data_IF_093946921066
#
_entry.id   IF_093946921066
#
_cell.length_a   1.000
_cell.length_b   1.000
_cell.length_c   1.000
_cell.angle_alpha   90.00
_cell.angle_beta   90.00
_cell.angle_gamma   90.00
#
_symmetry.space_group_name_H-M   'P 1'
#
loop_
_entity.id
_entity.type
_entity.pdbx_description
1 polymer ?
#
# COMPACT_ATOMS: atom_id res chain seq x y z
N UNK A 1 17.87 1.16 5.32
CA UNK A 1 18.52 0.86 6.49
C UNK A 1 17.84 1.07 8.03
N UNK A 2 17.84 2.06 8.55
CA UNK A 2 17.12 2.30 9.85
C UNK A 2 15.78 2.19 10.69
N UNK A 3 15.03 1.55 9.32
CA UNK A 3 13.27 1.19 9.41
C UNK A 3 14.05 -0.06 9.23
N UNK A 4 14.38 -0.66 8.99
CA UNK A 4 15.03 -2.76 9.12
C UNK A 4 15.36 -2.86 10.01
N UNK A 5 16.35 -2.09 10.80
CA UNK A 5 16.59 -2.14 11.87
C UNK A 5 16.25 -2.16 13.28
N UNK A 6 15.43 -1.20 13.18
CA UNK A 6 14.28 -0.99 14.22
C UNK A 6 13.02 -1.96 14.47
N UNK A 7 12.94 -2.68 13.02
CA UNK A 7 11.70 -3.28 12.66
C UNK A 7 12.05 -5.16 13.33
N UNK A 8 13.76 -5.33 13.03
CA UNK A 8 14.48 -6.35 13.15
C UNK A 8 14.93 -6.63 15.17
N UNK A 9 14.78 -5.06 15.57
CA UNK A 9 14.85 -5.35 17.13
C UNK A 9 13.79 -5.41 17.54
N UNK A 10 12.32 -5.11 17.31
CA UNK A 10 11.17 -5.18 17.58
C UNK A 10 10.75 -6.44 17.65
N UNK A 11 10.93 -7.12 16.18
CA UNK A 11 10.41 -8.10 16.29
C UNK A 11 11.30 -9.39 16.33
N UNK A 12 12.63 -9.10 17.06
CA UNK A 12 13.62 -9.98 18.07
C UNK A 12 12.90 -9.82 19.42
N UNK A 13 12.47 -8.59 20.00
CA UNK A 13 11.70 -8.27 21.35
C UNK A 13 10.47 -8.90 21.43
N UNK A 14 9.81 -8.96 20.41
CA UNK A 14 8.12 -9.70 20.51
C UNK A 14 8.09 -11.33 20.50
N UNK A 15 9.62 -12.04 19.66
CA UNK A 15 9.74 -13.03 19.67
C UNK A 15 9.43 -13.66 18.35
N UNK A 16 8.91 -13.06 17.26
CA UNK A 16 8.34 -13.18 15.92
C UNK A 16 9.51 -13.27 15.20
N UNK A 17 10.49 -12.94 15.20
CA UNK A 17 11.93 -13.22 14.25
C UNK A 17 12.02 -14.18 13.88
N UNK A 18 11.93 -15.65 14.53
CA UNK A 18 13.20 -16.53 14.63
C UNK A 18 12.09 -17.46 14.37
N UNK A 19 10.63 -17.49 14.13
CA UNK A 19 9.87 -18.36 13.71
C UNK A 19 9.26 -19.12 12.44
N UNK A 20 10.13 -19.50 11.71
CA UNK A 20 9.15 -19.62 9.84
C UNK A 20 8.02 -19.70 10.40
N UNK A 21 7.47 -19.24 10.27
CA UNK A 21 5.81 -18.90 10.23
C UNK A 21 5.06 -20.25 9.42
N UNK A 22 4.54 -20.96 9.96
CA UNK A 22 4.15 -22.08 9.04
C UNK A 22 2.86 -21.23 8.26
N UNK A 23 3.17 -20.77 7.16
CA UNK A 23 2.49 -19.89 6.34
C UNK A 23 1.43 -20.93 5.98
N UNK A 24 0.39 -19.68 6.30
CA UNK A 24 -0.97 -20.49 6.10
C UNK A 24 -1.46 -21.17 4.64
N UNK A 25 -2.00 -22.04 4.29
CA UNK A 25 -2.21 -22.80 2.83
C UNK A 25 -3.62 -21.69 2.77
N UNK A 26 -3.65 -20.84 1.62
CA UNK A 26 -4.80 -19.94 1.26
C UNK A 26 -5.87 -20.30 1.38
N UNK A 27 -7.18 -20.22 1.77
CA UNK A 27 -8.78 -21.26 1.95
C UNK A 27 -9.10 -21.07 0.80
N UNK A 28 -8.42 -20.62 -0.80
CA UNK A 28 -9.09 -20.86 -1.95
C UNK A 28 -8.24 -21.45 -2.47
N UNK A 29 -7.05 -21.78 -2.50
CA UNK A 29 -6.08 -22.68 -3.06
C UNK A 29 -6.85 -24.51 -3.14
N UNK A 30 -6.39 -24.48 -4.45
CA UNK A 30 -7.49 -26.07 -5.21
C UNK A 30 -6.32 -26.59 -6.14
N UNK A 31 -6.07 -28.14 -6.04
CA UNK A 31 -5.21 -28.54 -6.52
C UNK A 31 -5.59 -29.95 -6.55
N UNK A 32 -4.59 -30.99 -7.21
CA UNK A 32 -5.29 -32.36 -7.28
C UNK A 32 -4.23 -32.68 -5.65
N UNK A 33 -4.56 -33.37 -5.20
CA UNK A 33 -4.55 -34.14 -3.85
C UNK A 33 -3.18 -34.96 -4.16
N UNK A 34 -2.06 -34.65 -3.35
CA UNK A 34 -0.70 -35.31 -3.39
C UNK A 34 -0.16 -35.74 -2.11
N UNK A 35 0.51 -36.62 -1.98
CA UNK A 35 1.42 -36.82 -0.70
C UNK A 35 2.74 -36.08 -0.81
N UNK A 36 3.09 -35.07 0.06
CA UNK A 36 3.87 -34.13 0.32
C UNK A 36 5.30 -35.24 0.12
N UNK A 37 6.04 -34.92 -0.11
CA UNK A 37 7.50 -36.01 -0.12
C UNK A 37 8.71 -35.60 1.46
N UNK A 38 7.92 -34.59 1.83
CA UNK A 38 8.60 -33.77 3.03
C UNK A 38 8.07 -34.10 4.26
N UNK A 39 6.67 -33.57 4.13
CA UNK A 39 6.32 -33.63 5.50
C UNK A 39 5.01 -35.30 5.57
N UNK A 40 4.82 -35.97 4.41
CA UNK A 40 4.37 -37.21 4.65
C UNK A 40 2.70 -37.17 4.55
N UNK A 41 2.02 -35.92 4.11
CA UNK A 41 0.71 -35.19 5.10
C UNK A 41 0.06 -34.92 2.87
N UNK A 42 -1.06 -35.66 2.90
CA UNK A 42 -1.66 -35.24 2.00
C UNK A 42 -1.99 -33.90 2.00
N UNK A 43 -1.85 -33.50 0.51
CA UNK A 43 -1.66 -31.63 0.30
C UNK A 43 -2.79 -31.38 -1.40
N UNK A 44 -3.22 -30.52 -1.27
CA UNK A 44 -3.46 -29.98 -2.58
C UNK A 44 -1.96 -29.36 -2.72
N UNK A 45 -1.84 -30.22 -4.30
CA UNK A 45 -0.96 -29.34 -5.04
C UNK A 45 -1.63 -28.97 -6.41
N UNK A 46 -0.87 -27.89 -7.17
CA UNK A 46 -1.27 -27.46 -8.19
C UNK A 46 0.23 -27.32 -8.94
N UNK A 47 0.41 -27.35 -10.40
CA UNK A 47 1.44 -27.11 -10.53
C UNK A 47 2.10 -25.27 -11.14
N UNK A 48 3.47 -25.29 -10.32
CA UNK A 48 3.74 -23.89 -10.44
C UNK A 48 3.78 -22.84 -12.29
N UNK A 49 3.99 -23.89 -13.33
CA UNK A 49 4.01 -23.44 -14.44
C UNK A 49 3.24 -22.67 -14.75
N UNK A 50 1.55 -23.63 -14.36
CA UNK A 50 0.28 -23.11 -14.69
C UNK A 50 0.19 -21.68 -13.94
N UNK A 51 0.94 -21.19 -12.66
CA UNK A 51 0.66 -20.38 -11.57
C UNK A 51 0.85 -19.39 -12.28
N UNK A 52 2.82 -19.55 -13.03
CA UNK A 52 3.08 -18.71 -14.02
C UNK A 52 2.53 -18.06 -14.46
N UNK A 53 2.10 -18.87 -15.58
CA UNK A 53 1.64 -18.39 -16.65
C UNK A 53 0.11 -17.49 -16.58
N UNK A 54 -0.47 -17.91 -15.57
CA UNK A 54 -1.66 -16.82 -14.83
C UNK A 54 -0.95 -15.65 -14.61
N UNK A 55 -0.21 -15.26 -13.63
CA UNK A 55 -0.09 -14.43 -13.28
C UNK A 55 0.69 -13.09 -14.32
N UNK A 56 1.81 -14.29 -15.40
CA UNK A 56 1.60 -13.42 -16.41
C UNK A 56 0.56 -12.35 -17.24
N UNK A 57 -0.30 -13.58 -17.47
CA UNK A 57 -1.66 -13.14 -18.21
C UNK A 57 -2.52 -11.71 -17.58
N UNK A 58 -2.22 -11.88 -16.03
CA UNK A 58 -3.09 -11.23 -14.90
C UNK A 58 -2.28 -9.77 -15.32
N UNK A 59 -0.77 -10.02 -15.16
CA UNK A 59 -0.20 -8.68 -15.39
C UNK A 59 -0.53 -7.84 -16.21
N UNK A 60 -0.47 -8.71 -17.34
CA UNK A 60 -0.57 -8.10 -18.79
C UNK A 60 -2.03 -7.27 -19.57
N UNK A 61 -2.83 -8.10 -18.24
CA UNK A 61 -4.44 -6.94 -17.97
C UNK A 61 -4.52 -5.89 -16.93
N UNK A 62 -3.17 -6.04 -16.10
CA UNK A 62 -3.17 -4.92 -14.99
C UNK A 62 -2.60 -4.15 -15.64
N UNK A 63 -1.69 -4.05 -17.08
CA UNK A 63 -0.99 -3.19 -17.52
C UNK A 63 -1.77 -2.61 -18.30
N UNK A 64 -2.44 -3.11 -19.12
CA UNK A 64 -3.73 -2.41 -19.80
C UNK A 64 -4.87 -1.41 -18.98
N UNK A 65 -5.10 -2.05 -17.61
CA UNK A 65 -5.76 -1.36 -17.23
C UNK A 65 -4.75 0.41 -16.15
N UNK A 66 -3.66 -0.29 -16.16
CA UNK A 66 -3.15 1.22 -15.84
C UNK A 66 -3.16 1.62 -16.54
N UNK A 67 -2.72 1.40 -17.80
CA UNK A 67 -2.21 2.62 -18.98
C UNK A 67 -3.71 3.36 -19.71
N UNK A 68 -4.79 2.93 -19.52
CA UNK A 68 -6.29 3.32 -19.68
C UNK A 68 -6.12 4.66 -18.53
N UNK A 69 -5.79 4.19 -16.77
CA UNK A 69 -6.03 5.03 -15.87
C UNK A 69 -5.58 6.51 -16.67
N UNK A 70 -3.67 6.11 -16.95
CA UNK A 70 -2.82 6.64 -17.30
C UNK A 70 -3.60 8.29 -18.05
N UNK A 71 -3.93 7.40 -19.63
CA UNK A 71 -4.46 8.12 -20.66
C UNK A 71 -6.02 9.06 -19.75
N UNK A 72 -6.46 8.71 -18.85
CA UNK A 72 -7.72 8.96 -18.49
C UNK A 72 -7.18 10.59 -17.46
N UNK A 73 -6.30 10.00 -16.77
CA UNK A 73 -5.46 11.21 -15.54
C UNK A 73 -4.79 12.26 -16.43
N UNK A 74 -3.95 11.67 -17.58
CA UNK A 74 -3.65 12.70 -18.47
C UNK A 74 -4.85 13.46 -19.70
N UNK A 75 -5.60 12.84 -19.67
CA UNK A 75 -6.80 13.87 -20.69
C UNK A 75 -7.66 14.77 -19.96
N UNK A 76 -7.45 14.73 -18.12
CA UNK A 76 -8.11 15.30 -17.46
C UNK A 76 -6.99 16.44 -16.88
N UNK A 77 -5.53 16.19 -17.10
CA UNK A 77 -4.50 17.01 -16.43
C UNK A 77 -4.64 18.72 -17.25
N UNK A 78 -4.80 17.70 -18.80
CA UNK A 78 -5.32 18.50 -20.12
C UNK A 78 -6.30 19.55 -20.30
N UNK A 79 -7.20 19.73 -18.81
CA UNK A 79 -8.47 20.34 -19.16
C UNK A 79 -9.16 19.80 -20.72
N UNK A 80 -8.95 18.64 -21.38
CA UNK A 80 -9.55 18.26 -22.54
C UNK A 80 -11.04 17.76 -22.05
N UNK A 81 -10.96 16.88 -21.22
CA UNK A 81 -12.75 16.37 -20.51
C UNK A 81 -12.97 18.00 -20.14
N UNK A 82 -12.52 18.36 -19.68
CA UNK A 82 -13.43 19.85 -19.32
C UNK A 82 -13.74 20.54 -20.14
N UNK A 83 -13.16 20.54 -21.63
CA UNK A 83 -13.21 20.85 -23.21
C UNK A 83 -14.17 20.16 -23.64
N UNK A 84 -14.04 19.15 -23.83
CA UNK A 84 -14.64 17.81 -24.57
C UNK A 84 -16.28 18.37 -23.99
N UNK A 85 -16.51 18.10 -22.46
CA UNK A 85 -17.60 17.55 -22.18
C UNK A 85 -18.57 19.34 -22.03
N UNK A 86 -17.84 20.40 -21.78
CA UNK A 86 -18.34 21.95 -22.18
C UNK A 86 -18.92 21.90 -23.72
N UNK A 87 -18.06 21.69 -24.98
CA UNK A 87 -18.53 21.57 -26.18
C UNK A 87 -19.90 20.42 -26.89
N UNK A 88 -19.93 18.94 -25.78
CA UNK A 88 -21.02 18.32 -25.75
C UNK A 88 -22.27 19.09 -25.09
N UNK A 89 -22.11 20.13 -24.25
CA UNK A 89 -22.81 20.63 -23.19
C UNK A 89 -23.48 21.51 -23.87
N UNK A 90 -22.63 22.32 -25.23
CA UNK A 90 -22.99 23.54 -25.86
C UNK A 90 -23.89 23.66 -27.27
N UNK A 91 -25.23 24.01 -26.99
CA UNK A 91 -25.46 24.73 -28.14
C UNK A 91 -26.92 25.34 -27.41
N UNK A 92 -27.75 24.86 -26.68
CA UNK A 92 -29.07 24.84 -25.86
C UNK A 92 -29.32 25.43 -24.67
N UNK A 93 -28.04 24.66 -24.09
CA UNK A 93 -28.60 25.44 -22.38
C UNK A 93 -27.78 26.64 -21.46
N UNK A 94 -26.69 27.05 -22.22
CA UNK A 94 -25.41 27.84 -21.99
C UNK A 94 -26.20 29.59 -22.05
N UNK A 95 -27.27 29.59 -22.72
CA UNK A 95 -28.32 30.99 -22.72
C UNK A 95 -29.47 31.37 -21.53
N UNK A 96 -29.64 30.35 -21.64
CA UNK A 96 -30.73 30.30 -20.44
C UNK A 96 -30.90 30.92 -18.96
N UNK A 97 -30.25 30.31 -18.29
CA UNK A 97 -29.40 30.27 -17.28
C UNK A 97 -28.14 30.89 -16.71
N UNK A 98 -27.86 31.57 -15.93
CA UNK A 98 -26.48 32.08 -15.25
C UNK A 98 -25.87 31.00 -14.43
N UNK A 99 -25.47 29.95 -15.26
CA UNK A 99 -25.38 28.25 -14.51
C UNK A 99 -23.63 28.45 -14.64
N UNK A 100 -23.38 29.56 -15.50
CA UNK A 100 -21.43 29.44 -15.75
C UNK A 100 -20.94 29.12 -14.85
N UNK A 101 -21.29 29.38 -13.11
CA UNK A 101 -20.21 28.97 -12.25
C UNK A 101 -20.33 27.21 -12.10
N UNK A 102 -21.58 26.43 -12.23
CA UNK A 102 -21.98 25.40 -12.15
C UNK A 102 -21.15 24.63 -12.98
N UNK A 103 -21.53 24.97 -14.18
CA UNK A 103 -20.92 24.22 -15.33
C UNK A 103 -19.35 24.25 -15.25
N UNK A 104 -18.48 24.82 -14.64
CA UNK A 104 -16.65 24.81 -14.21
C UNK A 104 -16.74 23.80 -12.76
N UNK A 105 -17.80 23.86 -12.61
CA UNK A 105 -17.44 22.97 -11.07
C UNK A 105 -17.53 20.99 -11.88
N UNK A 106 -18.99 20.83 -12.27
CA UNK A 106 -19.56 19.93 -12.60
C UNK A 106 -18.32 18.79 -13.36
N UNK A 107 -17.92 19.43 -14.47
CA UNK A 107 -16.49 17.85 -14.69
C UNK A 107 -15.83 17.27 -14.14
N UNK A 108 -15.08 18.67 -13.14
CA UNK A 108 -14.40 17.72 -11.70
C UNK A 108 -15.29 16.97 -10.76
N UNK A 109 -16.46 16.85 -10.80
CA UNK A 109 -17.30 16.00 -9.89
C UNK A 109 -17.81 14.89 -10.51
N UNK A 110 -17.83 14.99 -12.06
CA UNK A 110 -18.22 13.60 -12.86
C UNK A 110 -17.09 13.04 -12.94
N UNK A 111 -15.70 13.31 -12.87
CA UNK A 111 -14.00 12.96 -13.05
C UNK A 111 -14.17 11.79 -11.53
N UNK A 112 -14.69 12.80 -10.40
CA UNK A 112 -14.39 12.10 -9.28
C UNK A 112 -14.99 11.05 -9.35
N UNK A 113 -16.30 11.00 -9.39
CA UNK A 113 -16.81 9.96 -9.27
C UNK A 113 -16.75 9.26 -10.51
N UNK A 114 -16.21 8.96 -11.40
CA UNK A 114 -15.73 8.11 -12.47
C UNK A 114 -14.60 7.25 -11.67
N UNK A 115 -13.59 8.33 -11.15
CA UNK A 115 -12.16 7.03 -10.65
C UNK A 115 -12.74 6.62 -9.29
N UNK A 116 -13.63 6.95 -8.43
CA UNK A 116 -14.61 6.35 -7.70
C UNK A 116 -15.08 4.92 -7.89
N UNK A 117 -15.61 4.99 -9.27
CA UNK A 117 -15.86 4.11 -9.68
C UNK A 117 -15.28 2.64 -10.50
N UNK A 118 -14.28 3.52 -10.97
CA UNK A 118 -13.11 2.68 -11.67
C UNK A 118 -12.35 2.13 -10.52
N UNK A 119 -12.03 2.38 -9.24
CA UNK A 119 -11.17 1.95 -8.00
C UNK A 119 -11.81 1.39 -7.46
N UNK A 120 -13.16 1.43 -7.05
CA UNK A 120 -14.00 0.35 -6.88
C UNK A 120 -14.10 -1.12 -8.00
N UNK A 121 -14.14 -0.35 -9.32
CA UNK A 121 -14.24 -1.89 -10.15
C UNK A 121 -13.02 -2.87 -10.27
N UNK A 122 -11.68 -1.95 -10.11
CA UNK A 122 -10.75 -2.33 -10.04
C UNK A 122 -10.19 -3.00 -8.86
N UNK A 123 -10.55 -2.86 -7.85
CA UNK A 123 -10.45 -3.69 -6.84
C UNK A 123 -10.85 -4.91 -6.68
N UNK A 124 -12.34 -5.33 -7.33
CA UNK A 124 -13.00 -6.35 -7.10
C UNK A 124 -12.20 -6.91 -8.37
N UNK A 125 -11.73 -6.72 -9.59
CA UNK A 125 -11.21 -7.55 -10.34
C UNK A 125 -9.38 -7.77 -9.98
N UNK A 126 -9.09 -6.74 -9.45
CA UNK A 126 -7.77 -7.42 -8.78
C UNK A 126 -7.76 -8.78 -8.15
N UNK A 127 -8.88 -8.56 -7.22
CA UNK A 127 -9.23 -10.08 -6.17
C UNK A 127 -9.48 -11.21 -7.21
N UNK A 128 -10.31 -10.44 -7.89
CA UNK A 128 -10.51 -12.05 -9.12
C UNK A 128 -9.32 -12.83 -9.61
N UNK A 129 -8.42 -11.39 -10.08
CA UNK A 129 -7.47 -12.15 -10.99
C UNK A 129 -6.44 -12.75 -10.14
N UNK A 130 -6.05 -12.06 -8.53
CA UNK A 130 -5.32 -13.17 -8.01
C UNK A 130 -6.27 -14.47 -7.92
N UNK A 131 -7.16 -14.47 -7.09
CA UNK A 131 -7.78 -15.58 -6.79
C UNK A 131 -7.55 -16.71 -8.18
N UNK A 132 -7.72 -16.30 -9.27
CA UNK A 132 -7.67 -17.15 -10.44
C UNK A 132 -6.87 -17.45 -10.93
N UNK A 133 -5.50 -17.12 -10.60
CA UNK A 133 -3.84 -17.12 -9.90
C UNK A 133 -3.67 -18.28 -9.12
N UNK A 134 -4.28 -18.57 -8.27
CA UNK A 134 -4.40 -19.48 -7.00
C UNK A 134 -2.84 -19.71 -6.82
N UNK A 135 -2.76 -19.32 -5.73
CA UNK A 135 -1.54 -19.12 -4.86
C UNK A 135 -1.63 -20.11 -4.30
N UNK A 136 -0.17 -21.01 -3.90
CA UNK A 136 -0.43 -22.32 -2.77
C UNK A 136 -0.66 -20.96 -1.11
N UNK A 137 0.20 -20.49 -0.77
CA UNK A 137 0.51 -19.68 0.53
C UNK A 137 -0.23 -18.71 0.50
N UNK A 138 -0.24 -17.71 1.72
CA UNK A 138 -1.75 -16.68 1.64
C UNK A 138 -0.81 -15.37 2.13
N UNK A 139 0.79 -15.56 2.08
CA UNK A 139 1.86 -14.60 1.70
C UNK A 139 2.18 -14.60 0.32
N UNK A 140 2.05 -15.80 -0.26
CA UNK A 140 2.16 -15.34 -2.32
C UNK A 140 0.65 -14.24 -2.91
N UNK A 141 -0.34 -14.79 -2.08
CA UNK A 141 -1.44 -13.97 -2.55
C UNK A 141 -1.46 -12.88 -2.11
N UNK A 142 -1.08 -12.12 -1.02
CA UNK A 142 -1.22 -11.21 -0.40
C UNK A 142 -0.16 -10.33 -1.34
N UNK A 143 0.81 -10.93 -1.55
CA UNK A 143 2.17 -10.51 -2.34
C UNK A 143 1.92 -9.93 -4.09
N UNK A 144 0.93 -11.03 -4.68
CA UNK A 144 0.52 -10.43 -5.61
C UNK A 144 -0.92 -9.92 -5.25
N UNK A 145 -1.32 -9.53 -5.32
CA UNK A 145 -2.75 -8.57 -4.39
C UNK A 145 -2.03 -7.61 -4.64
N UNK A 146 -1.51 -7.68 -3.90
CA UNK A 146 -1.09 -6.02 -3.16
C UNK A 146 -0.04 -5.39 -4.03
N UNK A 147 0.51 -5.98 -4.85
CA UNK A 147 1.46 -5.50 -5.77
C UNK A 147 0.54 -4.92 -7.55
N UNK A 148 -0.90 -5.68 -7.58
CA UNK A 148 -1.66 -4.98 -8.49
C UNK A 148 -2.22 -3.71 -8.19
N UNK A 149 -2.67 -4.08 -7.00
CA UNK A 149 -3.10 -2.51 -6.26
C UNK A 149 -2.38 -1.11 -5.96
N UNK A 150 -1.15 -1.34 -5.88
CA UNK A 150 0.11 -0.35 -5.84
C UNK A 150 0.47 0.16 -6.85
N UNK A 151 0.64 -0.81 -7.82
CA UNK A 151 0.40 -0.25 -9.30
C UNK A 151 -0.53 0.97 -9.99
N UNK A 152 -1.20 0.28 -9.99
CA UNK A 152 -2.96 0.79 -10.09
C UNK A 152 -2.83 2.32 -9.49
N UNK A 153 -3.16 2.13 -8.04
CA UNK A 153 -3.12 3.44 -7.47
C UNK A 153 -2.27 4.40 -7.69
N UNK A 154 -0.64 4.21 -7.87
CA UNK A 154 0.15 5.02 -8.28
C UNK A 154 0.06 5.71 -9.16
N UNK A 155 -0.39 4.82 -10.38
CA UNK A 155 -0.07 5.93 -11.43
C UNK A 155 -1.74 6.55 -11.53
N UNK A 156 -2.64 6.19 -10.99
CA UNK A 156 -3.77 6.75 -10.58
C UNK A 156 -3.76 8.23 -10.28
N UNK A 157 -2.66 8.13 -8.75
CA UNK A 157 -2.98 8.83 -8.32
C UNK A 157 -1.46 10.95 -9.05
N UNK A 158 -0.63 9.71 -9.38
CA UNK A 158 0.51 10.52 -9.80
C UNK A 158 0.82 10.36 -11.43
N UNK A 159 -0.20 9.75 -12.25
CA UNK A 159 0.18 10.37 -13.82
C UNK A 159 -0.15 11.78 -14.25
N UNK A 160 -1.23 12.13 -13.41
CA UNK A 160 -1.48 13.79 -13.46
C UNK A 160 -0.41 14.57 -13.24
N UNK A 161 -0.04 14.33 -11.72
CA UNK A 161 1.41 15.37 -11.55
C UNK A 161 2.51 14.75 -12.37
N UNK A 162 2.95 14.11 -12.64
CA UNK A 162 4.15 13.85 -14.02
C UNK A 162 3.82 14.43 -15.24
N UNK A 163 2.72 14.42 -15.13
CA UNK A 163 1.93 15.12 -16.78
C UNK A 163 2.70 16.59 -16.51
N UNK A 164 1.86 17.13 -15.67
CA UNK A 164 1.69 18.77 -15.50
C UNK A 164 3.51 19.04 -15.14
N UNK A 165 4.21 18.02 -14.02
CA UNK A 165 5.50 18.53 -14.06
C UNK A 165 6.91 18.42 -15.22
N UNK A 166 6.87 17.08 -16.31
CA UNK A 166 7.61 16.91 -17.35
C UNK A 166 7.08 17.54 -18.65
N UNK A 167 5.37 17.32 -18.65
CA UNK A 167 4.83 17.63 -20.20
C UNK A 167 4.19 19.46 -20.25
N UNK A 168 3.84 20.06 -19.38
CA UNK A 168 3.32 21.33 -19.30
C UNK A 168 4.39 21.78 -18.44
N UNK A 169 5.14 21.39 -17.39
CA UNK A 169 6.26 22.16 -17.05
C UNK A 169 5.25 23.84 -16.18
N UNK A 170 4.14 23.42 -15.96
CA UNK A 170 3.87 24.62 -15.03
C UNK A 170 4.11 24.28 -13.86
N UNK A 171 5.42 25.03 -12.88
CA UNK A 171 5.15 24.78 -11.64
C UNK A 171 4.81 25.53 -10.60
N UNK A 172 3.92 25.92 -11.02
CA UNK A 172 2.62 27.29 -10.21
C UNK A 172 1.58 25.80 -10.24
N UNK A 173 0.85 25.30 -11.01
CA UNK A 173 -0.03 24.67 -11.59
C UNK A 173 0.43 23.14 -10.63
N UNK A 174 1.44 22.87 -10.81
CA UNK A 174 2.44 21.53 -10.23
C UNK A 174 2.37 21.74 -8.26
N UNK A 175 2.87 22.92 -8.09
CA UNK A 175 2.76 23.35 -6.44
C UNK A 175 1.19 23.19 -5.81
N UNK A 176 0.74 23.68 -6.60
CA UNK A 176 -0.61 23.92 -5.94
C UNK A 176 -1.48 22.30 -6.31
N UNK A 177 -1.24 21.72 -7.11
CA UNK A 177 -1.58 20.85 -6.95
C UNK A 177 -1.22 19.37 -6.32
N UNK A 178 0.25 19.43 -6.12
CA UNK A 178 0.71 18.81 -5.15
C UNK A 178 -0.07 19.08 -3.69
N UNK A 179 -0.43 20.03 -3.10
CA UNK A 179 -0.21 20.69 -2.20
C UNK A 179 -2.13 20.15 -1.92
N UNK A 180 -2.95 20.55 -2.86
CA UNK A 180 -4.46 19.99 -2.96
C UNK A 180 -4.59 18.37 -2.76
N UNK A 181 -3.60 18.14 -3.36
CA UNK A 181 -3.96 16.20 -3.23
C UNK A 181 -3.34 15.80 -2.12
N UNK A 182 -2.07 16.28 -1.13
CA UNK A 182 -1.83 15.70 -0.10
C UNK A 182 -2.85 16.69 0.96
N UNK A 183 -3.41 17.56 1.17
CA UNK A 183 -4.53 18.18 2.33
C UNK A 183 -5.71 17.49 1.76
N UNK A 184 -6.57 17.80 0.44
CA UNK A 184 -7.90 17.23 0.02
C UNK A 184 -8.21 15.64 0.69
N UNK A 185 -7.11 15.09 -0.51
CA UNK A 185 -6.89 13.28 -0.27
C UNK A 185 -6.84 12.76 1.22
N UNK A 186 -6.31 13.38 1.98
CA UNK A 186 -5.92 13.10 3.29
C UNK A 186 -6.99 13.44 4.15
N UNK A 187 -8.07 14.47 3.85
CA UNK A 187 -9.64 14.69 4.05
C UNK A 187 -10.32 13.49 4.11
N UNK A 188 -10.46 13.29 2.63
CA UNK A 188 -11.35 12.49 2.37
C UNK A 188 -11.04 11.10 2.63
N UNK A 189 -9.89 10.71 2.87
CA UNK A 189 -9.64 9.57 3.45
C UNK A 189 -9.80 9.07 4.54
N UNK A 190 -9.88 10.28 6.04
CA UNK A 190 -10.51 10.11 6.98
C UNK A 190 -11.27 10.66 7.48
N UNK A 191 -12.09 10.88 6.46
CA UNK A 191 -13.71 11.17 6.65
C UNK A 191 -14.41 9.96 6.12
N UNK A 192 -13.97 9.19 4.75
CA UNK A 192 -14.09 7.62 4.31
C UNK A 192 -13.85 6.65 5.10
N UNK A 193 -12.95 6.72 6.02
CA UNK A 193 -12.16 5.29 6.65
C UNK A 193 -13.14 5.11 8.41
N UNK A 194 -12.81 6.55 8.54
CA UNK A 194 -13.31 6.57 10.21
C UNK A 194 -14.41 7.02 10.27
N UNK A 195 -15.16 8.36 9.87
CA UNK A 195 -15.67 9.00 10.28
C UNK A 195 -17.26 8.75 9.78
N UNK A 196 -17.08 7.91 8.30
CA UNK A 196 -18.48 7.55 7.88
C UNK A 196 -18.95 6.17 8.12
N UNK A 197 -18.12 5.33 8.27
CA UNK A 197 -18.16 3.73 8.85
C UNK A 197 -18.68 4.01 10.38
N UNK A 198 -18.21 4.70 10.99
CA UNK A 198 -18.26 5.15 12.38
C UNK A 198 -20.00 5.94 12.48
N UNK A 199 -20.47 6.51 11.99
CA UNK A 199 -21.99 7.35 11.86
C UNK A 199 -22.85 5.97 11.03
N UNK A 200 -22.42 5.26 10.24
CA UNK A 200 -23.36 4.40 9.44
C UNK A 200 -23.41 3.48 10.41
N UNK A 201 -22.46 2.79 11.07
CA UNK A 201 -22.55 1.71 12.05
C UNK A 201 -23.56 2.13 13.07
N UNK A 202 -23.13 3.61 13.97
CA UNK A 202 -24.23 4.10 15.24
C UNK A 202 -25.22 4.26 14.86
N UNK A 203 -25.90 4.23 13.65
CA UNK A 203 -27.26 4.87 13.08
C UNK A 203 -27.62 3.17 13.09
N UNK A 204 -27.35 2.41 12.45
CA UNK A 204 -27.50 1.11 11.82
C UNK A 204 -27.96 0.40 13.56
N UNK A 205 -26.91 0.66 14.43
CA UNK A 205 -27.05 -0.44 15.74
C UNK A 205 -28.50 0.51 16.20
N UNK A 206 -28.76 1.91 16.40
CA UNK A 206 -29.76 2.38 17.02
C UNK A 206 -30.77 2.09 16.55
N UNK A 207 -31.02 2.05 14.73
CA UNK A 207 -32.23 1.69 13.85
C UNK A 207 -32.65 0.06 14.59
N UNK A 208 -31.57 -1.03 14.51
CA UNK A 208 -31.95 -2.30 14.87
C UNK A 208 -32.42 -2.59 16.31
N UNK A 209 -31.62 -1.61 17.50
CA UNK A 209 -32.46 -1.87 18.54
C UNK A 209 -33.85 -1.42 19.10
N UNK A 210 -34.33 -0.03 18.39
CA UNK A 210 -35.39 0.00 17.97
C UNK A 210 -36.55 -0.82 17.52
N UNK A 211 -36.19 -1.02 16.82
CA UNK A 211 -36.66 -2.65 15.87
C UNK A 211 -36.83 -3.62 16.59
N UNK A 212 -36.42 -4.16 17.63
CA UNK A 212 -35.82 -5.24 18.55
C UNK A 212 -36.95 -5.09 19.83
N UNK A 213 -36.86 -3.58 19.85
CA UNK A 213 -37.69 -3.52 21.18
C UNK A 213 -39.06 -3.56 21.01
N UNK A 214 -39.43 -2.49 19.30
CA UNK A 214 -40.81 -3.26 19.12
C UNK A 214 -40.99 -4.27 18.48
N UNK A 215 -40.62 -5.51 18.82
CA UNK A 215 -41.09 -7.23 18.29
C UNK A 215 -41.22 -7.36 19.47
N UNK A 216 -40.29 -7.11 20.73
CA UNK A 216 -40.20 -7.47 22.00
C UNK A 216 -41.54 -6.78 23.13
N UNK A 217 -42.54 -5.80 22.24
CA UNK A 217 -43.15 -5.61 22.64
C UNK A 217 -44.52 -5.97 22.21
N UNK A 218 -44.50 -6.66 21.82
CA UNK A 218 -45.76 -7.33 20.74
C UNK A 218 -45.77 -8.85 21.13
N UNK A 219 -44.79 -9.42 21.57
CA UNK A 219 -44.39 -10.82 21.60
C UNK A 219 -45.08 -10.96 23.39
N UNK A 220 -45.47 -10.31 23.82
CA UNK A 220 -45.41 -9.64 25.63
C UNK A 220 -46.60 -11.09 26.17
N UNK A 221 -47.08 -11.45 25.05
CA UNK A 221 -48.31 -12.56 25.81
C UNK A 221 -47.37 -14.62 25.66
N UNK A 222 -46.32 -14.61 25.35
CA UNK A 222 -45.91 -15.77 24.95
C UNK A 222 -44.96 -16.46 25.88
N UNK A 223 -43.93 -16.02 26.59
CA UNK A 223 -43.01 -16.59 27.76
C UNK A 223 -42.45 -15.81 29.13
N UNK A 224 -42.83 -16.05 30.13
CA UNK A 224 -42.34 -16.04 31.38
C UNK A 224 -40.85 -16.58 31.56
N UNK A 225 -40.83 -17.60 30.93
CA UNK A 225 -39.20 -18.68 31.61
C UNK A 225 -38.00 -18.27 30.61
N UNK A 226 -38.30 -17.14 29.51
CA UNK A 226 -37.16 -16.71 28.90
C UNK A 226 -36.36 -15.40 29.25
N UNK A 227 -36.85 -14.78 30.18
CA UNK A 227 -36.64 -13.63 30.97
C UNK A 227 -35.31 -13.47 31.49
N UNK A 228 -34.55 -14.57 31.96
CA UNK A 228 -33.65 -14.89 32.69
C UNK A 228 -32.18 -14.65 32.16
N UNK A 229 -32.12 -14.72 30.73
CA UNK A 229 -30.59 -14.46 30.33
C UNK A 229 -30.71 -13.14 28.88
N UNK A 230 -31.77 -12.52 28.56
CA UNK A 230 -32.18 -12.01 27.72
C UNK A 230 -31.50 -10.36 27.75
N UNK A 231 -30.68 -10.21 29.05
CA UNK A 231 -30.18 -8.92 29.32
C UNK A 231 -28.41 -9.32 30.00
N UNK A 232 -28.22 -10.16 29.64
CA UNK A 232 -26.87 -10.78 29.38
C UNK A 232 -25.85 -9.12 28.54
N UNK A 233 -24.83 -8.69 30.00
CA UNK A 233 -24.29 -7.53 28.77
C UNK A 233 -22.75 -7.97 28.13
N UNK A 234 -22.78 -9.86 28.22
CA UNK A 234 -21.60 -10.31 27.10
C UNK A 234 -21.96 -10.38 26.47
N UNK A 235 -23.60 -10.77 26.05
CA UNK A 235 -24.61 -11.17 24.58
C UNK A 235 -25.13 -9.60 23.57
N UNK A 236 -25.00 -8.57 24.43
CA UNK A 236 -25.21 -7.57 23.83
C UNK A 236 -24.31 -6.92 23.34
N UNK A 237 -22.86 -7.11 23.78
CA UNK A 237 -21.52 -7.06 23.62
C UNK A 237 -20.86 -7.75 22.30
N UNK A 238 -21.58 -8.79 22.30
CA UNK A 238 -21.12 -10.17 21.20
C UNK A 238 -21.79 -9.47 20.02
N UNK A 239 -23.15 -9.10 20.29
CA UNK A 239 -24.15 -8.82 18.76
C UNK A 239 -23.92 -6.97 18.30
N UNK A 240 -22.99 -6.72 19.19
CA UNK A 240 -22.54 -5.04 18.68
C UNK A 240 -21.31 -5.32 18.39
N UNK A 241 -20.25 -6.23 18.37
CA UNK A 241 -19.35 -6.96 17.62
C UNK A 241 -19.57 -7.67 16.73
N UNK A 242 -20.50 -8.59 16.44
CA UNK A 242 -20.92 -8.81 15.12
C UNK A 242 -21.35 -8.35 13.83
N UNK A 243 -21.86 -6.79 14.27
CA UNK A 243 -22.13 -5.71 13.89
C UNK A 243 -21.02 -5.40 12.94
N UNK A 244 -19.83 -5.29 13.66
CA UNK A 244 -18.53 -4.67 12.94
C UNK A 244 -18.02 -5.13 11.74
N UNK A 245 -17.55 -4.65 10.92
CA UNK A 245 -16.30 -5.20 10.14
C UNK A 245 -15.55 -6.42 10.06
N UNK A 246 -15.05 -7.17 10.17
CA UNK A 246 -13.76 -8.08 10.36
C UNK A 246 -12.62 -7.23 9.05
N UNK A 247 -11.59 -6.99 10.53
CA UNK A 247 -10.45 -6.51 9.73
C UNK A 247 -9.33 -7.46 9.06
N UNK A 248 -9.48 -7.25 7.68
CA UNK A 248 -8.85 -8.82 7.15
C UNK A 248 -7.21 -8.05 7.14
N UNK A 249 -6.63 -7.20 6.49
CA UNK A 249 -4.97 -6.72 6.52
C UNK A 249 -4.94 -5.47 6.51
N UNK A 250 -3.81 -4.74 6.67
CA UNK A 250 -3.25 -3.72 7.13
C UNK A 250 -3.23 -3.01 5.88
N UNK A 251 -3.37 -3.49 4.89
CA UNK A 251 -2.87 -2.94 3.30
C UNK A 251 -3.36 -2.03 3.00
N UNK A 252 -4.68 -1.66 3.27
CA UNK A 252 -5.00 -0.09 3.16
C UNK A 252 -4.56 0.93 3.75
N UNK A 253 -3.91 0.80 5.07
CA UNK A 253 -3.27 1.47 6.03
C UNK A 253 -2.02 2.11 5.73
N UNK A 254 -0.93 0.96 5.28
CA UNK A 254 0.30 0.88 4.41
C UNK A 254 0.37 1.74 3.40
N UNK A 255 -1.14 1.17 2.24
CA UNK A 255 -1.24 1.76 0.91
C UNK A 255 -1.18 3.15 0.99
N UNK A 256 -1.98 4.16 2.22
CA UNK A 256 -2.09 5.67 2.54
C UNK A 256 -1.22 6.34 2.90
N UNK A 257 -0.02 5.26 3.94
CA UNK A 257 1.62 5.89 4.11
C UNK A 257 2.24 5.93 2.81
N UNK A 258 1.99 5.09 2.25
CA UNK A 258 2.93 5.06 0.82
C UNK A 258 2.84 6.17 -0.40
N UNK A 259 1.59 6.58 -0.40
CA UNK A 259 0.97 7.80 -1.50
C UNK A 259 2.13 8.45 -0.77
N UNK A 260 1.22 8.91 0.58
CA UNK A 260 1.94 10.20 1.15
C UNK A 260 3.24 10.14 1.35
N UNK A 261 3.93 9.09 1.30
CA UNK A 261 5.68 9.18 1.02
C UNK A 261 5.85 9.64 -0.10
N UNK A 262 5.01 9.08 -0.93
CA UNK A 262 5.11 9.48 -2.70
C UNK A 262 5.09 10.72 -3.11
N UNK A 263 4.06 11.59 -2.45
CA UNK A 263 3.89 13.21 -2.61
C UNK A 263 5.09 13.85 -1.82
N UNK A 264 5.68 13.69 -0.98
CA UNK A 264 6.39 14.07 -0.15
C UNK A 264 7.90 13.90 -0.73
N UNK A 265 8.62 12.35 -1.16
CA UNK A 265 9.65 12.27 -1.51
C UNK A 265 10.01 12.41 -3.19
N UNK A 266 9.19 12.55 -3.99
CA UNK A 266 8.87 12.91 -5.33
C UNK A 266 8.77 14.50 -5.63
N UNK A 267 8.52 14.60 -4.97
CA UNK A 267 7.66 16.09 -5.28
C UNK A 267 8.76 17.03 -4.52
N UNK A 268 9.36 16.74 -3.72
CA UNK A 268 10.01 17.35 -2.72
C UNK A 268 10.81 18.98 -3.35
N UNK A 269 10.83 18.93 -4.39
CA UNK A 269 11.84 19.99 -4.93
C UNK A 269 10.60 21.35 -5.50
N UNK A 270 9.61 20.51 -6.13
CA UNK A 270 8.49 21.45 -6.10
C UNK A 270 7.56 21.99 -5.21
N UNK A 271 7.24 21.46 -3.59
CA UNK A 271 6.28 21.90 -2.51
C UNK A 271 7.45 20.81 -1.44
N UNK A 272 8.21 21.65 -0.91
CA UNK A 272 8.85 21.87 0.53
C UNK A 272 8.24 21.38 1.65
N UNK A 273 7.01 22.06 1.94
CA UNK A 273 6.07 21.92 2.60
C UNK A 273 5.31 20.29 2.63
N UNK A 274 5.38 20.24 1.85
CA UNK A 274 4.89 18.85 2.12
C UNK A 274 5.28 17.68 2.82
N UNK A 275 6.48 17.74 3.76
CA UNK A 275 6.86 17.03 4.80
C UNK A 275 6.24 17.67 5.78
N UNK A 276 6.20 19.03 5.84
CA UNK A 276 5.08 19.29 7.06
C UNK A 276 4.14 19.22 7.60
N UNK A 277 3.37 19.00 6.05
CA UNK A 277 1.61 18.69 5.98
C UNK A 277 1.36 16.90 6.48
N UNK A 278 2.70 15.94 5.51
CA UNK A 278 2.69 15.32 5.95
C UNK A 278 3.16 14.62 7.62
N UNK A 279 3.48 15.54 8.40
CA UNK A 279 3.74 15.24 9.64
C UNK A 279 2.62 15.41 10.61
N UNK A 280 1.50 16.40 10.45
CA UNK A 280 0.73 16.79 10.93
C UNK A 280 -0.41 15.50 11.09
N UNK A 281 -0.27 15.53 9.35
CA UNK A 281 -1.63 13.94 9.15
C UNK A 281 -1.11 12.60 9.35
N UNK A 282 0.75 12.75 10.04
CA UNK A 282 0.78 11.16 10.49
C UNK A 282 0.49 11.17 12.24
N UNK A 283 0.30 12.68 12.60
CA UNK A 283 0.26 12.81 14.44
C UNK A 283 -1.49 12.81 14.22
N UNK A 284 -2.32 12.80 13.10
CA UNK A 284 -3.44 12.75 13.42
C UNK A 284 -3.69 11.48 13.34
N UNK A 285 -3.32 10.72 12.17
CA UNK A 285 -3.56 9.35 11.70
C UNK A 285 -3.47 8.31 13.12
N UNK A 286 -2.38 8.54 13.91
CA UNK A 286 -2.17 7.73 14.75
C UNK A 286 -3.43 8.05 15.38
N UNK A 287 -4.44 8.76 15.81
CA UNK A 287 -5.33 8.44 16.71
C UNK A 287 -6.40 8.48 15.83
N UNK A 288 -7.11 8.78 14.51
CA UNK A 288 -8.00 8.26 13.76
C UNK A 288 -7.77 6.75 13.65
N UNK A 289 -6.55 5.76 13.16
CA UNK A 289 -6.04 4.71 13.60
C UNK A 289 -7.03 3.81 14.84
N UNK A 290 -6.22 4.54 15.63
CA UNK A 290 -6.34 3.85 17.04
C UNK A 290 -7.79 3.92 17.37
N UNK A 291 -8.32 5.18 16.98
CA UNK A 291 -10.47 5.00 17.10
C UNK A 291 -10.70 3.90 16.14
N UNK A 292 -10.08 3.51 14.81
CA UNK A 292 -10.76 2.62 14.04
C UNK A 292 -10.40 1.32 14.46
N UNK A 293 -10.08 0.89 15.20
CA UNK A 293 -9.22 -0.22 15.76
C UNK A 293 -10.62 -0.72 16.99
N UNK A 294 -10.89 0.07 17.53
CA UNK A 294 -11.51 0.28 18.88
C UNK A 294 -13.17 0.32 18.90
N UNK A 295 -13.50 1.00 17.80
CA UNK A 295 -15.29 1.32 17.33
C UNK A 295 -15.49 0.85 16.31
N UNK A 296 -14.61 0.30 15.21
CA UNK A 296 -15.33 0.24 13.54
C UNK A 296 -14.97 -1.09 13.50
N UNK A 297 -14.26 -1.64 14.23
CA UNK A 297 -13.53 -3.11 13.29
C UNK A 297 -13.74 -3.78 14.49
N UNK A 298 -14.00 -5.23 14.31
CA UNK A 298 -13.79 -6.37 15.10
C UNK A 298 -12.23 -6.65 15.41
N UNK A 299 -12.49 -7.27 16.63
CA UNK A 299 -10.52 -7.15 17.37
C UNK A 299 -10.60 -8.67 16.28
N UNK A 300 -9.17 -8.03 15.78
CA UNK A 300 -8.35 -8.99 14.44
C UNK A 300 -7.66 -9.89 14.89
N UNK A 301 -7.85 -10.70 14.47
CA UNK A 301 -7.08 -11.89 14.92
C UNK A 301 -5.18 -11.77 14.74
N UNK A 302 -4.79 -12.07 16.16
CA UNK A 302 -2.99 -11.87 16.06
C UNK A 302 -2.36 -12.53 15.04
N UNK A 303 -1.68 -12.06 14.22
CA UNK A 303 -0.98 -12.26 13.14
C UNK A 303 0.32 -12.17 13.42
N UNK A 304 1.31 -13.09 13.53
CA UNK A 304 2.74 -13.08 14.12
C UNK A 304 3.68 -12.55 12.77
N UNK A 305 4.40 -11.83 12.64
CA UNK A 305 4.70 -10.92 11.32
C UNK A 305 6.50 -10.82 11.95
N UNK A 306 7.42 -10.82 11.06
CA UNK A 306 8.87 -10.40 11.55
C UNK A 306 9.17 -8.99 10.47
N UNK A 307 8.09 -8.92 9.36
CA UNK A 307 8.67 -7.81 8.82
C UNK A 307 7.39 -6.88 8.28
N UNK A 308 7.27 -5.75 7.52
CA UNK A 308 6.42 -5.15 6.63
C UNK A 308 5.57 -5.70 5.83
N UNK A 309 6.66 -6.70 5.19
CA UNK A 309 6.70 -7.22 4.13
C UNK A 309 6.91 -6.63 2.85
N UNK A 310 6.64 -6.59 1.57
CA UNK A 310 6.62 -6.03 0.10
C UNK A 310 6.52 -4.42 0.46
N UNK A 311 6.01 -3.95 1.34
CA UNK A 311 5.98 -2.12 1.47
C UNK A 311 7.38 -2.01 1.81
N UNK A 312 8.33 -2.99 2.37
CA UNK A 312 9.84 -2.53 2.87
C UNK A 312 10.55 -2.30 0.90
N UNK A 313 10.19 -2.62 0.54
CA UNK A 313 10.36 -2.91 -1.25
C UNK A 313 9.83 -1.97 -1.71
N UNK A 314 8.19 -1.90 -1.63
CA UNK A 314 8.15 -0.74 -2.18
C UNK A 314 8.33 0.72 -2.26
N UNK A 315 8.71 0.87 -0.67
CA UNK A 315 9.59 1.88 0.05
C UNK A 315 10.95 2.10 -0.62
N UNK A 316 11.32 1.33 -0.69
CA UNK A 316 12.67 1.37 -1.10
C UNK A 316 12.83 1.87 -2.55
N UNK A 317 11.97 1.31 -3.93
CA UNK A 317 11.75 1.79 -4.81
C UNK A 317 11.25 2.64 -5.11
N UNK A 318 10.17 3.53 -4.70
CA UNK A 318 9.43 4.98 -4.59
C UNK A 318 10.70 5.37 -4.12
N UNK A 319 11.60 5.61 -3.24
CA UNK A 319 12.82 6.06 -2.67
C UNK A 319 13.82 6.45 -3.96
N UNK A 320 13.92 5.45 -4.72
CA UNK A 320 14.86 5.37 -6.13
C UNK A 320 14.18 6.66 -6.98
N UNK A 321 12.57 5.94 -7.05
CA UNK A 321 12.07 6.91 -8.18
C UNK A 321 12.04 8.34 -7.54
N UNK A 322 11.87 8.89 -6.61
CA UNK A 322 12.15 10.40 -5.76
C UNK A 322 13.28 10.63 -6.26
N UNK A 323 14.37 10.08 -6.23
CA UNK A 323 15.77 10.70 -6.65
C UNK A 323 15.83 10.88 -8.11
N UNK A 324 15.12 10.34 -8.50
CA UNK A 324 15.19 10.38 -10.75
C UNK A 324 13.93 11.42 -10.47
N UNK A 325 13.32 11.79 -10.07
CA UNK A 325 12.04 12.91 -10.16
C UNK A 325 12.41 14.19 -9.67
N UNK A 326 12.87 14.03 -8.72
CA UNK A 326 13.56 15.33 -7.78
C UNK A 326 14.86 16.25 -8.76
N UNK A 327 15.93 15.08 -8.93
CA UNK A 327 16.77 15.60 -10.35
C UNK A 327 16.40 16.35 -11.26
N UNK A 328 15.30 15.20 -12.12
CA UNK A 328 14.43 15.81 -13.24
C UNK A 328 13.85 17.17 -13.12
N UNK A 329 12.66 17.50 -11.96
CA UNK A 329 12.28 18.69 -11.41
C UNK A 329 13.28 19.91 -11.25
N UNK A 330 14.41 19.64 -11.12
CA UNK A 330 15.52 20.25 -10.80
C UNK A 330 16.07 21.07 -12.13
N UNK A 331 16.47 20.11 -12.84
CA UNK A 331 17.07 20.41 -14.00
C UNK A 331 15.91 21.50 -15.06
N UNK A 332 14.26 21.07 -15.02
CA UNK A 332 13.02 22.10 -15.54
C UNK A 332 12.75 22.90 -14.80
N UNK A 333 13.41 23.04 -14.21
CA UNK A 333 12.89 24.78 -12.72
C UNK A 333 12.96 25.39 -13.85
N UNK A 334 12.18 26.78 -13.33
CA UNK A 334 12.66 28.12 -13.97
C UNK A 334 13.61 28.94 -13.62
N UNK A 335 14.00 28.70 -12.55
CA UNK A 335 15.43 29.18 -11.67
C UNK A 335 16.76 28.64 -12.87
N UNK A 336 17.05 27.25 -12.49
CA UNK A 336 18.11 26.37 -13.21
C UNK A 336 17.65 26.86 -14.92
N UNK A 337 16.82 27.27 -15.89
CA UNK A 337 16.73 27.09 -17.19
C UNK A 337 17.07 28.53 -17.62
N UNK A 338 16.86 29.44 -16.72
CA UNK A 338 17.50 31.02 -16.96
C UNK A 338 18.98 30.97 -16.65
N UNK A 339 19.42 30.53 -15.56
CA UNK A 339 20.71 30.18 -15.03
C UNK A 339 21.65 29.81 -16.38
N UNK A 340 20.91 28.83 -16.98
CA UNK A 340 21.76 28.16 -18.15
C UNK A 340 21.26 29.19 -19.73
N UNK A 341 20.40 29.20 -19.68
CA UNK A 341 20.19 30.37 -20.78
C UNK A 341 20.74 31.46 -20.89
N UNK A 342 21.63 32.29 -20.02
CA UNK A 342 22.71 33.32 -19.43
C UNK A 342 23.80 32.82 -19.76
N UNK A 343 24.44 31.70 -19.18
CA UNK A 343 25.55 30.90 -19.39
C UNK A 343 26.09 31.01 -20.98
N UNK A 344 24.68 30.20 -21.61
CA UNK A 344 25.39 29.98 -23.00
C UNK A 344 25.21 31.23 -24.46
N UNK A 345 24.40 32.57 -23.53
CA UNK A 345 24.50 33.64 -24.25
C UNK A 345 25.49 34.54 -24.38
N UNK A 346 26.72 33.96 -23.39
CA UNK A 346 27.77 34.78 -23.34
C UNK A 346 29.18 33.67 -23.65
N UNK A 347 29.08 32.54 -24.12
CA UNK A 347 29.35 32.20 -25.11
C UNK A 347 29.69 31.63 -26.63
N UNK A 348 28.45 31.99 -26.90
CA UNK A 348 28.20 31.81 -28.52
C UNK A 348 28.23 32.86 -29.39
N UNK A 349 29.46 33.47 -29.87
CA UNK A 349 29.82 34.67 -30.18
C UNK A 349 29.62 34.17 -31.84
N UNK A 350 28.85 32.56 -32.01
CA UNK A 350 28.65 32.81 -33.66
C UNK A 350 27.90 31.61 -33.92
N UNK A 351 26.48 32.02 -34.18
CA UNK A 351 25.45 30.90 -34.97
C UNK A 351 24.66 30.28 -33.72
N UNK A 352 23.51 30.47 -33.43
CA UNK A 352 22.31 29.83 -33.36
C UNK A 352 22.06 29.53 -31.48
N UNK A 353 21.29 29.98 -30.39
CA UNK A 353 21.25 29.11 -29.40
C UNK A 353 20.88 27.64 -29.34
N UNK A 354 21.24 27.10 -29.48
CA UNK A 354 21.70 25.64 -28.95
C UNK A 354 21.35 25.52 -27.61
N UNK A 355 20.19 25.12 -26.90
CA UNK A 355 20.26 24.41 -25.61
C UNK A 355 21.13 23.11 -25.28
N UNK A 356 22.25 23.57 -25.10
CA UNK A 356 23.27 22.41 -24.87
C UNK A 356 22.82 21.23 -23.76
N UNK A 357 22.42 20.11 -24.25
CA UNK A 357 22.17 18.67 -23.49
C UNK A 357 23.68 18.20 -22.62
N UNK A 358 24.48 19.63 -22.27
CA UNK A 358 25.51 19.41 -21.51
C UNK A 358 25.11 19.36 -20.11
N UNK A 359 24.04 20.36 -19.61
CA UNK A 359 23.24 20.61 -18.72
C UNK A 359 22.34 19.64 -18.01
N UNK A 360 21.86 18.35 -19.00
CA UNK A 360 20.87 17.41 -18.72
C UNK A 360 21.83 16.52 -18.22
N UNK A 361 23.36 16.41 -18.91
CA UNK A 361 23.87 15.16 -18.74
C UNK A 361 24.95 15.77 -16.68
N UNK A 362 24.58 17.05 -16.80
CA UNK A 362 25.04 17.47 -14.87
C UNK A 362 24.10 17.06 -14.10
N UNK A 363 22.28 17.02 -14.86
CA UNK A 363 21.78 16.52 -13.85
C UNK A 363 21.64 14.73 -13.56
N UNK A 364 21.84 14.04 -14.94
CA UNK A 364 22.05 12.60 -14.53
C UNK A 364 23.60 12.26 -14.05
N UNK A 365 24.26 12.89 -13.85
CA UNK A 365 25.48 12.77 -12.98
C UNK A 365 24.92 13.09 -11.52
N UNK A 366 24.48 13.60 -11.44
CA UNK A 366 24.23 14.29 -10.05
C UNK A 366 23.24 13.04 -9.64
N UNK A 367 21.96 12.67 -10.61
CA UNK A 367 21.28 11.26 -10.18
C UNK A 367 22.00 10.42 -9.53
N UNK A 368 23.15 9.76 -10.53
CA UNK A 368 23.80 8.94 -10.50
C UNK A 368 24.75 8.72 -9.27
N UNK A 369 25.09 10.07 -9.02
CA UNK A 369 26.15 10.32 -7.65
C UNK A 369 25.17 10.17 -6.24
N UNK A 370 23.98 10.41 -6.15
CA UNK A 370 23.05 10.71 -5.40
C UNK A 370 22.40 9.16 -5.38
N UNK A 371 22.35 8.26 -6.18
CA UNK A 371 21.84 6.95 -6.59
C UNK A 371 23.07 5.81 -5.59
N UNK A 372 24.56 6.57 -6.07
CA UNK A 372 25.52 5.80 -5.47
C UNK A 372 25.60 5.68 -3.85
N UNK A 373 25.52 7.47 -3.68
CA UNK A 373 25.49 7.26 -2.03
C UNK A 373 24.47 6.85 -1.13
N UNK A 374 23.55 6.72 -2.10
CA UNK A 374 22.01 5.75 -1.56
C UNK A 374 22.31 4.19 -1.44
N UNK A 375 23.01 3.68 -2.57
CA UNK A 375 23.60 2.19 -2.38
C UNK A 375 24.12 2.13 -1.36
N UNK A 376 24.84 2.85 -1.64
CA UNK A 376 26.26 2.98 -0.83
C UNK A 376 26.09 2.71 1.14
N UNK A 377 25.19 3.85 1.37
CA UNK A 377 24.65 3.92 2.65
C UNK A 377 24.01 2.57 3.09
N UNK A 378 22.66 2.01 2.33
CA UNK A 378 22.11 0.44 2.01
C UNK A 378 23.34 -0.39 2.16
N UNK A 379 24.52 -0.41 1.48
CA UNK A 379 25.75 -1.68 2.07
C UNK A 379 26.10 -1.29 3.16
N UNK A 380 26.34 -0.27 3.73
CA UNK A 380 26.71 0.12 5.00
C UNK A 380 26.58 -0.05 6.20
N UNK A 381 25.16 0.17 5.63
CA UNK A 381 24.33 -0.16 7.46
C UNK A 381 23.36 -1.41 7.28
N UNK A 382 24.37 -2.20 8.27
CA UNK A 382 23.70 -3.87 8.39
C UNK A 382 21.51 -3.18 8.42
N UNK A 383 21.20 -4.45 7.79
CA UNK A 383 19.28 -4.05 8.25
C UNK A 383 19.08 -4.44 9.41
N UNK A 384 20.11 -5.63 10.49
CA UNK A 384 19.77 -6.16 11.39
C UNK A 384 21.13 -5.34 12.61
N UNK A 385 20.30 -4.79 13.53
CA UNK A 385 21.71 -4.22 15.10
C UNK A 385 22.39 -5.42 15.30
N UNK A 386 23.80 -5.10 15.89
CA UNK A 386 24.62 -5.90 16.10
C UNK A 386 23.89 -7.04 17.53
N UNK A 387 23.48 -6.75 18.33
CA UNK A 387 23.03 -7.15 19.54
C UNK A 387 22.21 -8.03 19.03
N UNK A 388 20.97 -7.79 17.88
CA UNK A 388 20.45 -8.93 17.09
C UNK A 388 20.74 -10.16 16.67
N UNK A 389 21.77 -9.61 16.20
CA UNK A 389 22.69 -10.66 15.52
C UNK A 389 23.26 -11.95 16.52
N UNK A 390 24.06 -10.77 17.00
CA UNK A 390 24.80 -11.79 18.24
C UNK A 390 23.52 -12.39 19.23
N UNK A 391 22.27 -12.22 19.91
CA UNK A 391 21.89 -13.48 20.36
C UNK A 391 20.90 -14.20 19.25
N UNK A 392 21.02 -14.01 18.18
CA UNK A 392 20.19 -15.38 17.18
C UNK A 392 21.64 -15.80 17.18
N UNK A 393 22.52 -15.78 17.13
CA UNK A 393 23.90 -16.39 16.84
C UNK A 393 24.07 -17.82 18.40
N UNK A 394 23.59 -16.87 19.49
CA UNK A 394 23.88 -17.77 20.75
C UNK A 394 22.82 -18.85 20.90
N UNK A 395 21.34 -18.41 20.38
CA UNK A 395 19.97 -18.98 20.95
C UNK A 395 20.67 -20.37 19.66
N UNK A 396 20.73 -19.76 18.06
CA UNK A 396 21.49 -20.90 17.42
C UNK A 396 22.17 -22.01 17.76
N UNK A 397 23.53 -21.47 18.80
CA UNK A 397 24.89 -22.10 19.22
C UNK A 397 23.74 -22.83 19.89
N UNK A 398 23.11 -22.83 20.72
CA UNK A 398 22.80 -23.45 22.41
C UNK A 398 21.25 -24.86 21.27
N UNK A 399 20.96 -24.26 20.48
CA UNK A 399 19.95 -25.02 20.20
C UNK A 399 20.85 -26.40 18.93
N UNK A 400 21.77 -26.03 18.28
CA UNK A 400 23.14 -27.29 17.70
C UNK A 400 23.78 -27.63 18.78
N UNK A 401 24.17 -27.58 20.10
CA UNK A 401 24.64 -28.34 21.16
C UNK A 401 23.58 -29.31 21.83
N UNK A 402 22.35 -28.69 22.09
CA UNK A 402 21.59 -29.44 22.39
C UNK A 402 20.94 -30.78 21.29
N UNK A 403 20.54 -30.17 20.52
CA UNK A 403 20.75 -31.39 19.22
C UNK A 403 21.47 -32.49 19.37
N UNK A 404 22.77 -31.85 19.21
CA UNK A 404 23.95 -32.66 19.14
C UNK A 404 24.17 -33.53 19.91
N UNK A 405 23.69 -32.73 21.52
CA UNK A 405 23.84 -33.93 22.91
C UNK A 405 22.66 -34.72 22.66
N UNK A 406 21.45 -34.38 22.19
CA UNK A 406 20.40 -35.30 21.20
C UNK A 406 20.41 -36.88 20.65
N UNK A 407 21.10 -36.38 19.78
CA UNK A 407 21.54 -37.55 19.03
C UNK A 407 22.53 -38.37 19.23
N UNK A 408 23.89 -37.71 20.20
CA UNK A 408 24.06 -38.48 20.77
C UNK A 408 24.23 -39.52 21.45
N UNK A 409 22.95 -39.00 22.71
CA UNK A 409 22.07 -39.88 23.43
C UNK A 409 21.22 -40.70 22.81
N UNK A 410 20.58 -40.53 21.29
CA UNK A 410 19.79 -41.68 20.97
C UNK A 410 20.81 -42.54 20.25
N UNK A 411 21.94 -42.21 19.97
CA UNK A 411 23.36 -43.33 19.33
C UNK A 411 24.12 -43.96 20.34
N UNK A 412 23.89 -43.64 21.15
CA UNK A 412 24.20 -44.32 22.85
C UNK A 412 23.59 -46.03 22.61
N UNK A 413 22.00 -45.62 22.62
CA UNK A 413 21.37 -46.76 23.04
C UNK A 413 20.71 -47.25 21.15
N UNK A 414 21.49 -47.12 20.61
CA UNK A 414 21.58 -47.58 19.41
C UNK A 414 22.48 -48.96 19.13
N UNK A 415 22.27 -49.63 18.77
CA UNK A 415 23.57 -50.92 18.09
C UNK A 415 24.69 -50.34 17.24
N UNK A 416 23.81 -49.35 15.69
CA UNK A 416 24.74 -48.99 14.96
C UNK A 416 25.88 -47.68 15.54
N UNK A 417 25.21 -46.82 16.51
CA UNK A 417 25.78 -45.49 17.65
C UNK A 417 27.02 -46.39 18.26
N UNK A 418 26.56 -47.59 19.25
CA UNK A 418 27.64 -48.30 19.70
C UNK A 418 28.84 -48.59 18.93
N UNK A 419 28.96 -49.16 17.70
CA UNK A 419 29.94 -49.23 16.49
C UNK A 419 30.65 -48.24 16.19
N UNK A 420 30.20 -47.12 15.95
CA UNK A 420 30.76 -46.01 15.44
C UNK A 420 31.80 -45.23 16.84
N UNK A 421 30.91 -44.88 18.05
CA UNK A 421 31.54 -44.31 19.05
C UNK A 421 32.79 -45.48 19.66
N UNK A 422 32.79 -46.84 19.00
CA UNK A 422 33.96 -47.59 19.40
C UNK A 422 35.45 -47.50 18.27
N UNK A 423 34.95 -46.66 17.10
CA UNK A 423 36.10 -46.78 16.26
C UNK A 423 36.40 -44.85 16.22
N UNK A 424 35.50 -44.03 17.09
CA UNK A 424 35.68 -42.68 17.12
C UNK A 424 37.06 -42.98 18.62
#
# INVERSE_FOLDING_TARGET
SDGKRKCSALAFEWGTLSRSDDEEIHPHFSGDVRLNPITMCHEPYYPLWKTHCKVFASTLLVGGCTICALVLGVLYANGKILSWLGLYLKKDLRNKWNLDKIFHILPSIIYAAIIALVNGHYRKLATFLTRWENHQLQGYYNWHYVSKLLVFEFVNNFSSLFYIAFYEQDWNKLRSWVATMLIVMQLINQFQETILPFLFKEASFHISKRFSIRENDFSKDADEISRLDAYDPQIEQAKMEALKDPFEDAFEDYLEMFMQFGYVSMFSCAYPMASFWALINNLSELKFDAFKFCHVYQRPRVKRVSTIGIWQDAFELLGVIGVATNCALLCLSPTMQSLTTYTTSTQSSLGSPQYGNEWILLFVLLEHFILGVKFAFSYIIPDQPKWVRDEQRLILHQAREDHTKMILKNLKHSPWGKRIMKKV
#
